data_IF_917634409550
#
_entry.id   IF_917634409550
#
_cell.length_a   1.000
_cell.length_b   1.000
_cell.length_c   1.000
_cell.angle_alpha   90.00
_cell.angle_beta   90.00
_cell.angle_gamma   90.00
#
_symmetry.space_group_name_H-M   'P 1'
#
loop_
_entity.id
_entity.type
_entity.pdbx_description
1 polymer ?
#
# COMPACT_ATOMS: atom_id res chain seq x y z
N UNK A 1 16.20 -4.15 12.10
CA UNK A 1 16.35 -5.62 11.47
C UNK A 1 15.60 -6.17 11.31
N UNK A 2 15.52 -6.91 9.87
CA UNK A 2 14.79 -7.91 9.98
C UNK A 2 14.41 -9.16 10.78
N UNK A 3 13.51 -9.48 10.82
CA UNK A 3 12.91 -10.57 11.67
C UNK A 3 13.61 -11.69 11.16
N UNK A 4 14.12 -12.82 12.26
CA UNK A 4 14.25 -14.10 11.41
C UNK A 4 13.32 -14.82 11.53
N UNK A 5 12.66 -15.16 10.58
CA UNK A 5 11.55 -16.04 10.19
C UNK A 5 11.93 -17.28 9.77
N UNK A 6 10.94 -18.44 9.79
CA UNK A 6 11.27 -19.70 9.25
C UNK A 6 10.31 -20.20 8.17
N UNK A 7 10.19 -21.26 7.68
CA UNK A 7 9.61 -21.83 7.47
C UNK A 7 7.84 -22.29 7.46
N UNK A 8 8.08 -22.35 8.49
CA UNK A 8 6.44 -22.20 9.09
C UNK A 8 5.92 -20.54 8.81
N UNK A 9 6.55 -19.74 9.90
CA UNK A 9 6.21 -18.63 9.29
C UNK A 9 6.01 -17.75 8.00
N UNK A 10 6.54 -17.86 7.47
CA UNK A 10 6.32 -18.01 5.55
C UNK A 10 5.00 -18.54 5.36
N UNK A 11 4.58 -19.82 5.61
CA UNK A 11 3.54 -20.53 5.32
C UNK A 11 2.49 -19.56 6.29
N UNK A 12 2.59 -19.53 7.27
CA UNK A 12 1.48 -18.57 7.86
C UNK A 12 1.31 -17.02 7.28
N UNK A 13 2.18 -16.44 7.07
CA UNK A 13 2.23 -14.96 6.23
C UNK A 13 1.50 -15.47 4.89
N UNK A 14 2.11 -16.32 4.31
CA UNK A 14 1.47 -16.60 2.90
C UNK A 14 -0.01 -16.82 3.06
N UNK A 15 -0.75 -17.51 4.06
CA UNK A 15 -2.48 -17.77 4.62
C UNK A 15 -2.76 -16.72 4.90
N UNK A 16 -2.18 -15.64 5.68
CA UNK A 16 -2.85 -14.23 6.31
C UNK A 16 -2.94 -13.25 5.17
N UNK A 17 -1.90 -12.96 4.17
CA UNK A 17 -2.42 -12.29 3.20
C UNK A 17 -2.95 -12.48 2.25
N UNK A 18 -3.41 -14.14 1.81
CA UNK A 18 -3.95 -14.32 0.83
C UNK A 18 -5.77 -14.05 1.50
N UNK A 19 -5.84 -14.37 2.73
CA UNK A 19 -7.38 -14.59 3.42
C UNK A 19 -6.85 -14.14 5.04
N UNK A 20 -7.41 -12.80 5.35
CA UNK A 20 -6.73 -12.29 6.93
C UNK A 20 -8.49 -12.65 7.02
N UNK A 21 -9.73 -13.30 6.53
CA UNK A 21 -10.72 -14.13 7.84
C UNK A 21 -10.78 -15.69 8.14
N UNK A 22 -9.14 -16.17 7.48
CA UNK A 22 -8.46 -17.08 8.35
C UNK A 22 -9.09 -17.26 10.01
N UNK A 23 -9.72 -18.29 10.52
CA UNK A 23 -9.37 -17.94 12.44
C UNK A 23 -7.98 -19.44 12.19
N UNK A 24 -7.19 -18.72 13.55
CA UNK A 24 -6.09 -19.53 14.41
C UNK A 24 -5.94 -21.10 14.02
N UNK A 25 -7.32 -21.46 14.15
CA UNK A 25 -7.44 -23.26 13.52
C UNK A 25 -7.03 -23.42 12.41
N UNK A 26 -7.75 -22.57 11.09
CA UNK A 26 -7.56 -23.08 9.91
C UNK A 26 -6.32 -23.02 9.10
N UNK A 27 -5.25 -21.94 10.07
CA UNK A 27 -3.90 -21.41 10.06
C UNK A 27 -3.22 -22.70 10.13
N UNK A 28 -3.66 -23.17 11.39
CA UNK A 28 -2.89 -24.17 12.65
C UNK A 28 -3.24 -25.44 11.51
N UNK A 29 -4.38 -25.66 11.18
CA UNK A 29 -4.11 -27.46 10.45
C UNK A 29 -3.85 -27.19 8.95
N UNK A 30 -3.80 -25.80 8.09
CA UNK A 30 -2.90 -26.21 6.84
C UNK A 30 -1.67 -25.89 7.04
N UNK A 31 -0.79 -25.42 8.24
CA UNK A 31 1.22 -25.57 8.43
C UNK A 31 1.22 -26.62 9.42
N UNK A 32 0.33 -27.53 9.95
CA UNK A 32 0.30 -28.56 10.62
C UNK A 32 0.99 -28.41 11.94
N UNK A 33 -0.13 -27.80 12.37
CA UNK A 33 0.50 -26.86 13.51
C UNK A 33 -0.97 -27.74 14.90
N UNK A 34 -0.59 -27.29 16.28
CA UNK A 34 -1.84 -27.01 16.81
C UNK A 34 -2.19 -25.29 16.96
N UNK A 35 -3.31 -24.89 17.30
CA UNK A 35 -3.94 -23.93 17.47
C UNK A 35 -2.95 -23.16 18.22
N UNK A 36 -2.94 -23.31 19.78
CA UNK A 36 -1.86 -22.96 20.46
C UNK A 36 -0.68 -22.33 20.34
N UNK A 37 0.89 -23.41 19.70
CA UNK A 37 2.05 -22.83 18.64
C UNK A 37 1.53 -21.77 17.46
N UNK A 38 0.64 -22.16 16.95
CA UNK A 38 0.42 -20.99 15.87
C UNK A 38 -0.45 -19.66 15.82
N UNK A 39 -1.12 -19.71 17.39
CA UNK A 39 -1.10 -18.35 18.17
C UNK A 39 -0.26 -17.77 17.94
N UNK A 40 0.72 -18.46 18.99
CA UNK A 40 1.72 -17.67 19.36
C UNK A 40 3.18 -17.57 18.35
N UNK A 41 3.06 -17.71 17.27
CA UNK A 41 3.84 -17.66 16.01
C UNK A 41 3.08 -16.16 15.66
N UNK A 42 1.44 -16.34 15.49
CA UNK A 42 0.98 -15.13 14.69
C UNK A 42 1.24 -14.25 16.04
N UNK A 43 1.03 -14.05 17.06
CA UNK A 43 1.61 -12.72 17.96
C UNK A 43 2.78 -12.76 18.27
N UNK A 44 3.75 -13.36 17.87
CA UNK A 44 5.16 -12.87 17.79
C UNK A 44 5.15 -11.84 16.61
N UNK A 45 4.75 -12.34 15.24
CA UNK A 45 4.60 -11.41 13.96
C UNK A 45 4.06 -10.23 13.92
N UNK A 46 2.78 -10.45 14.87
CA UNK A 46 2.59 -9.13 15.08
C UNK A 46 3.19 -7.93 16.25
N UNK A 47 3.09 -8.52 17.00
CA UNK A 47 4.34 -7.75 17.72
C UNK A 47 5.87 -7.23 17.34
N UNK A 48 6.09 -8.03 16.46
CA UNK A 48 7.43 -7.79 15.72
C UNK A 48 6.95 -6.64 14.27
N UNK A 49 5.91 -6.65 14.62
CA UNK A 49 5.49 -5.48 13.26
C UNK A 49 5.55 -6.09 11.45
N UNK A 50 5.80 -7.22 11.50
CA UNK A 50 5.65 -8.02 10.46
C UNK A 50 4.37 -8.38 9.57
N UNK A 51 3.22 -8.45 10.75
CA UNK A 51 1.74 -8.23 10.51
C UNK A 51 1.60 -6.38 10.71
N UNK A 52 1.39 -6.29 9.97
CA UNK A 52 1.27 -4.26 10.14
C UNK A 52 -0.08 -4.42 10.55
N UNK A 53 -1.08 -4.90 10.09
CA UNK A 53 -2.57 -4.57 10.19
C UNK A 53 -2.91 -5.65 9.22
N UNK A 54 -4.65 -5.88 10.05
CA UNK A 54 -5.40 -6.69 9.13
C UNK A 54 -6.55 -5.32 7.99
N UNK A 55 -6.71 -5.66 7.15
CA UNK A 55 -7.53 -4.79 6.33
C UNK A 55 -8.53 -5.36 4.97
N UNK A 56 -10.44 -4.69 5.21
CA UNK A 56 -11.06 -5.41 4.25
C UNK A 56 -10.94 -4.35 3.21
N UNK A 57 -10.69 -5.38 2.02
CA UNK A 57 -9.93 -4.74 0.51
C UNK A 57 -11.93 -4.63 -0.09
N UNK A 58 -12.43 -3.17 -0.60
CA UNK A 58 -13.61 -2.80 -0.99
C UNK A 58 -13.23 -2.46 -2.77
N UNK A 59 -14.46 -2.80 -3.32
CA UNK A 59 -14.65 -3.02 -4.57
C UNK A 59 -14.52 -1.80 -4.69
N UNK A 60 -13.73 -0.73 -5.24
CA UNK A 60 -14.06 0.91 -5.35
C UNK A 60 -15.06 1.02 -6.52
N UNK A 61 -15.04 0.29 -7.67
CA UNK A 61 -15.89 0.32 -8.61
C UNK A 61 -17.22 0.23 -8.63
N UNK A 62 -17.87 -0.75 -7.80
CA UNK A 62 -19.06 -1.10 -6.86
C UNK A 62 -19.53 0.28 -6.22
N UNK A 63 -18.40 0.97 -5.58
CA UNK A 63 -18.32 2.02 -5.01
C UNK A 63 -18.71 3.74 -5.71
N UNK A 64 -19.04 3.56 -7.44
CA UNK A 64 -18.59 4.85 -7.60
C UNK A 64 -17.31 5.34 -7.74
N UNK A 65 -16.59 4.95 -7.39
CA UNK A 65 -15.21 5.25 -7.09
C UNK A 65 -13.89 4.75 -8.39
N UNK A 66 -14.20 4.67 -9.63
CA UNK A 66 -13.77 4.03 -10.57
C UNK A 66 -12.91 4.76 -11.55
N UNK A 67 -12.63 5.84 -11.49
CA UNK A 67 -11.81 6.62 -11.39
C UNK A 67 -10.59 7.29 -10.90
N UNK A 68 -9.19 6.64 -11.50
CA UNK A 68 -7.80 6.51 -10.70
C UNK A 68 -6.93 7.06 -11.87
N UNK A 69 -6.35 7.81 -11.07
CA UNK A 69 -4.92 8.52 -11.85
C UNK A 69 -3.31 8.18 -11.05
N UNK A 70 -2.31 8.33 -11.58
CA UNK A 70 -1.14 7.73 -11.60
C UNK A 70 -0.61 9.45 -12.01
N UNK A 71 -0.23 10.34 -10.50
CA UNK A 71 -0.15 11.39 -10.76
C UNK A 71 1.48 11.89 -10.53
N UNK A 72 2.70 12.42 -11.21
CA UNK A 72 3.84 12.70 -10.95
C UNK A 72 3.84 13.89 -10.55
N UNK A 73 4.62 14.26 -9.78
CA UNK A 73 4.70 16.10 -9.02
C UNK A 73 5.70 16.26 -8.75
N UNK A 74 6.51 17.43 -9.34
CA UNK A 74 7.15 18.22 -9.15
C UNK A 74 7.17 19.01 -8.45
N UNK A 75 7.78 19.61 -7.52
CA UNK A 75 7.88 20.67 -6.36
C UNK A 75 8.50 21.68 -7.05
N UNK A 76 8.34 22.99 -6.88
CA UNK A 76 9.49 24.21 -7.73
C UNK A 76 10.37 24.39 -6.77
N UNK A 77 9.96 23.88 -5.57
CA UNK A 77 11.70 23.74 -4.91
C UNK A 77 11.75 23.35 -3.58
N UNK A 78 12.51 22.26 -3.79
CA UNK A 78 12.75 20.75 -2.80
C UNK A 78 13.21 21.14 -2.09
N UNK A 79 12.91 21.94 -1.09
CA UNK A 79 13.88 22.00 -0.08
C UNK A 79 12.87 21.30 1.20
N UNK A 80 13.53 21.31 2.50
CA UNK A 80 13.07 20.39 3.57
C UNK A 80 11.75 20.98 3.86
N UNK A 81 11.36 22.07 4.35
CA UNK A 81 10.20 22.73 4.32
C UNK A 81 9.12 22.50 3.29
N UNK A 82 9.20 22.92 2.14
CA UNK A 82 8.40 22.32 1.33
C UNK A 82 7.94 21.01 1.05
N UNK A 83 9.47 20.05 1.20
CA UNK A 83 9.11 18.83 1.58
C UNK A 83 7.92 17.90 2.65
N UNK A 84 7.84 18.83 3.13
CA UNK A 84 7.26 18.62 4.59
C UNK A 84 5.94 18.87 4.76
N UNK A 85 5.88 20.27 4.21
CA UNK A 85 4.54 21.23 4.28
C UNK A 85 3.37 20.27 2.93
N UNK A 86 4.28 19.71 1.89
CA UNK A 86 3.36 19.19 0.93
C UNK A 86 3.66 17.57 1.38
N UNK A 87 3.79 16.79 2.25
CA UNK A 87 3.41 15.44 2.54
C UNK A 87 2.31 15.82 3.78
N UNK A 88 2.54 16.65 4.62
CA UNK A 88 1.56 16.95 5.64
C UNK A 88 0.27 17.14 5.02
N UNK A 89 0.11 18.11 4.01
CA UNK A 89 -0.79 17.81 3.02
C UNK A 89 -1.69 16.84 2.58
N UNK A 90 -0.55 16.02 1.53
CA UNK A 90 -1.34 15.20 0.91
C UNK A 90 -1.52 13.94 2.19
N UNK A 91 -1.21 14.01 2.96
CA UNK A 91 -2.00 12.73 4.65
C UNK A 91 -3.37 13.44 4.65
N UNK A 92 -4.00 14.17 4.47
CA UNK A 92 -5.10 15.11 5.19
C UNK A 92 -5.93 14.43 3.70
N UNK A 93 -5.48 14.08 2.69
CA UNK A 93 -6.31 13.68 1.13
C UNK A 93 -6.63 12.63 1.17
N UNK A 94 -8.01 12.16 1.47
CA UNK A 94 -8.82 10.92 1.28
C UNK A 94 -8.71 10.17 -0.39
N UNK A 95 -8.54 11.50 -0.97
CA UNK A 95 -8.23 10.87 -2.63
C UNK A 95 -7.39 10.21 -3.08
N UNK A 96 -6.29 10.73 -2.41
CA UNK A 96 -5.07 10.22 -2.50
C UNK A 96 -4.96 8.94 -1.42
N UNK A 97 -4.59 7.91 -1.99
CA UNK A 97 -4.76 6.47 -1.47
C UNK A 97 -3.55 6.14 -1.33
N UNK A 98 -2.21 6.57 -2.31
CA UNK A 98 -0.82 6.33 -2.08
C UNK A 98 0.05 7.76 -1.99
N UNK A 99 0.94 7.70 -1.88
CA UNK A 99 2.04 8.80 -2.26
C UNK A 99 3.72 8.32 -1.33
N UNK A 100 4.66 8.25 -3.09
CA UNK A 100 5.48 7.89 -2.49
C UNK A 100 6.83 8.80 -3.09
N UNK A 101 8.00 8.85 -2.97
CA UNK A 101 9.03 9.72 -3.22
C UNK A 101 9.28 8.72 -4.47
N UNK A 102 10.31 9.52 -5.46
CA UNK A 102 10.43 8.48 -6.54
C UNK A 102 11.88 9.30 -6.90
N UNK A 103 12.57 8.45 -7.82
CA UNK A 103 14.63 8.80 -8.05
C UNK A 103 13.75 9.82 -9.74
N UNK A 104 14.68 10.27 -10.04
CA UNK A 104 14.73 10.88 -11.42
C UNK A 104 13.97 12.23 -11.76
N UNK A 105 13.35 12.77 -12.79
CA UNK A 105 12.48 13.96 -12.57
C UNK A 105 11.57 14.52 -12.34
N UNK A 106 10.89 13.75 -11.58
CA UNK A 106 9.58 13.82 -10.53
C UNK A 106 10.31 14.01 -8.76
N UNK A 107 9.66 14.36 -8.01
CA UNK A 107 9.42 14.53 -6.45
C UNK A 107 8.92 13.37 -6.20
N UNK A 108 7.50 13.13 -6.23
CA UNK A 108 6.89 12.22 -6.16
C UNK A 108 5.64 11.54 -6.64
N UNK A 109 5.33 10.46 -6.68
CA UNK A 109 3.96 9.65 -7.53
C UNK A 109 3.10 9.05 -6.39
N UNK A 110 1.64 9.99 -7.12
CA UNK A 110 0.52 9.94 -6.10
C UNK A 110 -0.49 8.62 -7.19
N UNK A 111 -1.03 7.78 -5.99
CA UNK A 111 -2.29 6.96 -6.26
C UNK A 111 -3.45 7.64 -6.32
N UNK A 112 -4.43 8.50 -6.99
CA UNK A 112 -5.52 9.41 -6.67
C UNK A 112 -6.82 8.31 -7.40
N UNK A 113 -7.92 8.09 -6.25
CA UNK A 113 -8.79 8.07 -6.90
C UNK A 113 -10.18 8.82 -6.27
N UNK A 114 -10.70 9.26 -7.59
CA UNK A 114 -11.99 9.85 -7.42
C UNK A 114 -13.69 9.64 -7.97
N UNK A 115 -13.80 9.73 -8.28
CA UNK A 115 -15.98 9.31 -9.06
C UNK A 115 -15.48 9.46 -10.50
N UNK A 116 -14.90 10.50 -10.92
CA UNK A 116 -14.49 10.92 -12.28
C UNK A 116 -13.53 11.48 -12.69
N UNK A 117 -13.46 12.45 -13.89
CA UNK A 117 -12.92 13.06 -14.36
C UNK A 117 -12.84 14.51 -13.81
N UNK A 118 -14.32 15.32 -13.46
CA UNK A 118 -14.50 15.83 -13.06
C UNK A 118 -14.39 16.27 -11.65
N UNK A 119 -14.29 15.14 -11.02
CA UNK A 119 -13.88 15.51 -9.45
C UNK A 119 -12.67 15.11 -9.26
N UNK A 120 -11.57 14.59 -10.13
CA UNK A 120 -10.47 14.85 -10.27
C UNK A 120 -9.60 16.08 -10.49
N UNK A 121 -10.35 16.56 -11.58
CA UNK A 121 -9.86 18.01 -12.14
C UNK A 121 -10.33 19.16 -10.90
N UNK A 122 -11.44 19.01 -10.13
CA UNK A 122 -11.68 19.90 -9.33
C UNK A 122 -10.31 19.29 -7.60
N UNK A 123 -10.27 18.33 -7.82
CA UNK A 123 -9.33 17.90 -6.35
C UNK A 123 -7.52 18.54 -7.26
N UNK A 124 -7.40 18.40 -8.40
CA UNK A 124 -6.10 19.00 -8.70
C UNK A 124 -6.24 20.51 -8.75
N UNK A 125 -7.08 21.17 -8.78
CA UNK A 125 -7.01 22.84 -8.86
C UNK A 125 -7.24 23.15 -7.53
N UNK A 126 -8.04 22.68 -6.94
CA UNK A 126 -8.71 23.36 -5.54
C UNK A 126 -7.79 22.19 -4.77
N UNK A 127 -7.07 21.17 -4.28
CA UNK A 127 -6.27 20.64 -4.17
C UNK A 127 -4.23 21.22 -3.97
N UNK A 128 -4.19 20.43 -4.96
CA UNK A 128 -2.96 19.86 -5.40
C UNK A 128 -2.18 21.47 -5.90
N UNK A 129 -2.24 21.84 -6.97
CA UNK A 129 -2.03 23.00 -7.26
C UNK A 129 -2.20 24.44 -6.16
N UNK A 130 -3.58 24.65 -5.46
CA UNK A 130 -3.69 25.64 -4.35
C UNK A 130 -2.66 25.62 -3.50
N UNK A 131 -2.09 24.68 -3.00
CA UNK A 131 -0.77 24.52 -2.33
C UNK A 131 0.38 25.85 -2.71
N UNK A 132 0.75 26.15 -3.71
CA UNK A 132 1.87 26.81 -4.43
C UNK A 132 3.48 26.03 -4.24
N UNK A 133 3.18 25.19 -3.59
CA UNK A 133 4.49 24.33 -3.72
C UNK A 133 4.78 23.27 -5.15
N UNK A 134 3.88 23.18 -5.97
CA UNK A 134 3.97 22.58 -7.51
C UNK A 134 4.16 23.30 -8.44
N UNK A 135 5.23 22.69 -9.10
CA UNK A 135 5.78 23.29 -10.58
C UNK A 135 5.37 22.79 -11.61
N UNK A 136 5.35 21.26 -11.35
CA UNK A 136 4.69 20.57 -12.71
C UNK A 136 3.90 19.07 -12.21
N UNK A 137 3.11 18.72 -12.88
CA UNK A 137 1.75 17.76 -12.36
C UNK A 137 2.03 16.82 -14.05
N UNK A 138 2.13 15.60 -13.85
CA UNK A 138 2.31 14.32 -14.84
C UNK A 138 0.77 13.81 -14.79
N UNK A 139 -0.08 13.47 -14.75
CA UNK A 139 -1.22 12.89 -14.75
C UNK A 139 -1.45 11.55 -15.77
N UNK A 140 -1.59 10.52 -15.33
CA UNK A 140 -1.79 9.49 -16.84
C UNK A 140 -2.78 8.32 -16.06
N UNK A 141 -4.13 8.53 -16.60
CA UNK A 141 -5.26 8.36 -16.28
C UNK A 141 -5.21 6.61 -16.49
N UNK A 142 -5.32 5.65 -15.75
CA UNK A 142 -5.78 4.30 -15.51
C UNK A 142 -6.83 3.91 -16.42
N UNK A 143 -6.44 3.47 -17.20
CA UNK A 143 -7.46 2.71 -18.20
C UNK A 143 -7.95 1.31 -18.34
N UNK A 144 -6.96 0.53 -17.47
CA UNK A 144 -7.44 -0.59 -17.22
C UNK A 144 -6.54 -1.09 -16.37
N UNK A 145 -6.88 -1.59 -14.85
CA UNK A 145 -5.84 -2.16 -14.30
C UNK A 145 -5.62 -3.78 -14.13
N UNK A 146 -4.44 -4.40 -14.82
CA UNK A 146 -4.17 -5.10 -15.53
C UNK A 146 -3.60 -6.30 -13.88
N UNK A 147 -3.05 -5.76 -12.88
CA UNK A 147 -2.78 -6.62 -11.81
C UNK A 147 -2.79 -5.71 -10.21
N UNK A 148 -3.62 -5.79 -9.37
CA UNK A 148 -3.90 -5.10 -8.36
C UNK A 148 -3.68 -6.04 -7.23
N UNK A 149 -2.60 -6.68 -6.73
CA UNK A 149 -2.15 -7.27 -5.32
C UNK A 149 -1.63 -6.66 -4.02
N UNK A 150 -1.78 -6.72 -3.13
CA UNK A 150 -1.13 -6.46 -1.82
C UNK A 150 -0.32 -7.37 -1.35
N UNK A 151 -0.14 -8.49 -1.59
CA UNK A 151 0.61 -9.59 -1.35
C UNK A 151 2.24 -9.07 -1.42
N UNK A 152 3.24 -9.68 -0.60
CA UNK A 152 4.25 -9.57 -0.48
C UNK A 152 4.94 -10.43 -1.24
N UNK A 153 5.85 -10.57 -2.24
CA UNK A 153 5.77 -11.24 -2.74
C UNK A 153 7.49 -12.33 -1.05
N UNK A 154 6.78 -13.11 -0.64
CA UNK A 154 6.79 -14.09 0.55
C UNK A 154 8.61 -14.49 -0.36
N UNK A 155 8.31 -15.35 -1.18
CA UNK A 155 9.59 -16.57 -1.88
C UNK A 155 10.97 -15.69 -1.93
N UNK A 156 10.99 -14.44 -2.24
CA UNK A 156 11.81 -13.43 -2.32
C UNK A 156 12.83 -13.26 -0.85
N UNK A 157 12.37 -13.59 0.31
CA UNK A 157 12.97 -13.73 1.50
C UNK A 157 13.85 -14.92 1.45
N UNK A 158 15.56 -14.45 1.86
CA UNK A 158 16.43 -15.15 1.81
C UNK A 158 16.75 -16.67 2.69
N UNK A 159 15.88 -16.94 3.71
CA UNK A 159 15.37 -18.47 4.63
C UNK A 159 14.62 -19.49 3.50
N UNK A 160 13.74 -18.54 2.51
CA UNK A 160 12.97 -19.16 1.73
C UNK A 160 13.42 -19.54 0.05
N UNK A 161 14.59 -19.37 0.21
CA UNK A 161 15.28 -19.95 -1.31
C UNK A 161 15.08 -21.74 -1.83
N UNK A 162 14.02 -22.18 -1.40
CA UNK A 162 14.17 -23.81 -1.24
C UNK A 162 13.33 -23.97 -1.02
N UNK A 163 11.74 -23.65 -1.26
CA UNK A 163 10.49 -23.93 -1.11
C UNK A 163 9.88 -24.03 -2.69
N UNK A 164 10.60 -24.84 -3.44
CA UNK A 164 9.35 -25.14 -4.81
C UNK A 164 7.91 -26.12 -4.62
#
# INVERSE_FOLDING_TARGET
MAETLDAIDAKILGLIQNDAGLSVAEIADRVGLSSSPCWRRIKRLEDAGVIQRRVTLLDREKLGLGFEVFAEVKLALPSKDNLEAFEVAIAQWPEVAQCATVTGGMDYVLRIITRDMHAFDDFLREKLLSLGLVSNVESRIVMRSVKNSTSVPLGLISPYAGVD
#
